data_IF_566057398735
#
_entry.id   IF_566057398735
#
_cell.length_a   1.000
_cell.length_b   1.000
_cell.length_c   1.000
_cell.angle_alpha   90.00
_cell.angle_beta   90.00
_cell.angle_gamma   90.00
#
_symmetry.space_group_name_H-M   'P 1'
#
loop_
_entity.id
_entity.type
_entity.pdbx_description
1 polymer ?
#
# COMPACT_ATOMS: atom_id res chain seq x y z
N UNK A 1 50.21 -9.78 -15.37
CA UNK A 1 48.86 -10.54 -14.30
C UNK A 1 48.11 -10.71 -15.10
N UNK A 2 47.06 -11.95 -14.93
CA UNK A 2 46.23 -12.32 -15.72
C UNK A 2 44.93 -12.03 -14.67
N UNK A 3 44.14 -10.75 -15.67
CA UNK A 3 43.01 -10.70 -14.41
C UNK A 3 42.09 -11.49 -14.51
N UNK A 4 41.74 -12.30 -13.07
CA UNK A 4 40.86 -13.04 -13.52
C UNK A 4 39.17 -12.37 -13.32
N UNK A 5 38.64 -12.33 -14.51
CA UNK A 5 37.54 -12.20 -14.75
C UNK A 5 36.16 -12.56 -13.75
N UNK A 6 35.88 -12.23 -12.89
CA UNK A 6 34.82 -12.33 -12.03
C UNK A 6 33.77 -12.34 -12.48
N UNK A 7 33.41 -13.25 -12.54
CA UNK A 7 31.89 -13.27 -13.37
C UNK A 7 31.02 -13.18 -12.01
N UNK A 8 30.20 -11.80 -12.20
CA UNK A 8 29.73 -11.60 -10.85
C UNK A 8 28.57 -12.27 -11.02
N UNK A 9 27.73 -12.15 -12.23
CA UNK A 9 26.38 -13.51 -12.40
C UNK A 9 26.75 -14.37 -11.81
N UNK A 10 27.81 -15.46 -12.44
CA UNK A 10 27.91 -16.35 -11.57
C UNK A 10 28.40 -17.12 -10.17
N UNK A 11 28.94 -15.58 -9.68
CA UNK A 11 28.89 -15.49 -7.86
C UNK A 11 27.23 -15.59 -7.47
N UNK A 12 27.19 -14.29 -8.30
CA UNK A 12 25.28 -14.32 -7.42
C UNK A 12 24.52 -15.49 -8.17
N UNK A 13 24.48 -16.48 -8.81
CA UNK A 13 23.49 -17.62 -8.85
C UNK A 13 24.10 -18.39 -8.04
N UNK A 14 25.17 -18.53 -7.55
CA UNK A 14 26.09 -19.38 -7.05
C UNK A 14 25.83 -19.03 -5.45
N UNK A 15 25.10 -17.94 -5.13
CA UNK A 15 25.57 -16.94 -3.78
C UNK A 15 26.79 -17.21 -2.99
N UNK A 16 27.96 -17.03 -3.97
CA UNK A 16 28.78 -17.04 -3.66
C UNK A 16 29.42 -15.45 -2.72
N UNK A 17 29.20 -15.51 -1.70
CA UNK A 17 29.19 -13.89 -0.70
C UNK A 17 31.15 -13.97 -0.56
N UNK A 18 31.71 -14.78 -0.58
CA UNK A 18 33.24 -14.18 -0.49
C UNK A 18 33.67 -14.29 -1.23
N UNK A 19 33.24 -14.21 -2.80
CA UNK A 19 33.90 -14.12 -4.15
C UNK A 19 32.88 -12.57 -4.66
N UNK A 20 32.01 -12.03 -4.15
CA UNK A 20 31.41 -11.27 -4.39
C UNK A 20 32.23 -10.12 -3.42
N UNK A 21 32.55 -10.41 -1.95
CA UNK A 21 33.24 -9.17 -1.50
C UNK A 21 34.30 -9.44 -2.53
N UNK A 22 35.48 -9.76 -2.60
CA UNK A 22 36.33 -10.19 -3.38
C UNK A 22 36.13 -9.19 -4.74
N UNK A 23 34.81 -9.28 -5.04
CA UNK A 23 34.53 -8.36 -6.58
C UNK A 23 34.31 -7.04 -6.20
N UNK A 24 33.16 -6.37 -4.86
CA UNK A 24 33.29 -5.43 -4.36
C UNK A 24 35.00 -4.75 -4.32
N UNK A 25 35.57 -5.07 -3.96
CA UNK A 25 37.15 -4.14 -3.95
C UNK A 25 37.67 -4.45 -5.39
N UNK A 26 37.80 -5.18 -6.84
CA UNK A 26 37.53 -5.05 -7.73
C UNK A 26 38.54 -3.95 -8.60
N UNK A 27 39.55 -3.93 -9.33
CA UNK A 27 40.41 -2.76 -10.02
C UNK A 27 39.01 -1.95 -11.04
N UNK A 28 38.01 -2.26 -11.88
CA UNK A 28 37.26 -1.98 -12.48
C UNK A 28 35.82 -2.13 -11.84
N UNK A 29 35.60 -0.62 -12.21
CA UNK A 29 34.27 -0.07 -10.69
C UNK A 29 33.30 -0.46 -11.99
N UNK A 30 33.03 -1.22 -13.06
CA UNK A 30 31.72 -2.51 -13.35
C UNK A 30 31.56 -3.44 -12.86
N UNK A 31 32.57 -4.12 -12.36
CA UNK A 31 32.88 -5.20 -11.75
C UNK A 31 32.13 -5.39 -10.17
N UNK A 32 32.72 -3.60 -9.62
CA UNK A 32 32.62 -3.19 -8.11
C UNK A 32 30.64 -3.03 -8.01
N UNK A 33 30.37 -2.12 -9.36
CA UNK A 33 28.64 -1.93 -9.56
C UNK A 33 27.97 -3.42 -9.24
N UNK A 34 28.43 -3.95 -10.26
CA UNK A 34 27.74 -5.34 -10.01
C UNK A 34 27.83 -6.59 -9.06
N UNK A 35 28.96 -6.02 -8.27
CA UNK A 35 29.11 -7.22 -7.18
C UNK A 35 28.18 -6.48 -6.22
N UNK A 36 28.00 -4.96 -6.16
CA UNK A 36 27.37 -4.44 -5.04
C UNK A 36 25.72 -4.80 -5.20
N UNK A 37 25.13 -4.73 -6.50
CA UNK A 37 24.17 -5.30 -7.35
C UNK A 37 23.48 -6.73 -6.67
N UNK A 38 24.67 -7.30 -6.55
CA UNK A 38 24.69 -9.19 -6.64
C UNK A 38 24.36 -8.97 -4.93
N UNK A 39 25.32 -8.61 -4.40
CA UNK A 39 25.13 -8.62 -2.67
C UNK A 39 23.85 -7.95 -2.03
N UNK A 40 23.43 -7.04 -2.95
CA UNK A 40 22.08 -6.76 -2.10
C UNK A 40 20.96 -7.81 -2.56
N UNK A 41 20.61 -8.55 -3.24
CA UNK A 41 19.84 -9.33 -4.04
C UNK A 41 20.05 -11.01 -2.39
N UNK A 42 21.58 -10.88 -2.59
CA UNK A 42 21.92 -12.04 -2.07
C UNK A 42 21.34 -12.11 -0.25
N UNK A 43 21.52 -10.76 0.29
CA UNK A 43 21.22 -10.43 1.53
C UNK A 43 21.67 -10.99 2.70
N UNK A 44 23.10 -11.66 2.75
CA UNK A 44 23.50 -12.29 3.37
C UNK A 44 25.07 -11.28 4.35
N UNK A 45 24.70 -11.29 5.62
CA UNK A 45 25.03 -10.60 6.98
C UNK A 45 26.40 -10.62 6.79
N UNK A 46 27.29 -11.33 6.24
CA UNK A 46 28.88 -11.90 5.69
C UNK A 46 29.62 -10.69 4.98
N UNK A 47 28.75 -9.79 4.37
CA UNK A 47 28.85 -9.11 3.91
C UNK A 47 28.91 -7.38 3.90
N UNK A 48 28.49 -7.47 5.59
CA UNK A 48 28.10 -5.85 5.97
C UNK A 48 29.52 -5.28 5.98
N UNK A 49 30.88 -5.83 6.57
CA UNK A 49 31.76 -5.17 7.22
C UNK A 49 32.17 -4.81 5.25
N UNK A 50 32.16 -5.34 4.55
CA UNK A 50 32.37 -5.15 2.78
C UNK A 50 31.34 -3.89 2.30
N UNK A 51 30.54 -4.25 2.75
CA UNK A 51 29.39 -3.11 2.36
C UNK A 51 29.62 -1.50 2.95
N UNK A 52 29.60 -1.62 4.23
CA UNK A 52 30.08 -0.64 4.90
C UNK A 52 31.49 0.20 4.31
N UNK A 53 32.75 -0.45 4.17
CA UNK A 53 33.53 -0.26 3.29
C UNK A 53 33.10 0.64 2.49
N UNK A 54 32.39 0.27 1.66
CA UNK A 54 32.58 0.29 -0.15
C UNK A 54 31.41 1.92 0.32
N UNK A 55 30.46 1.90 1.29
CA UNK A 55 29.99 3.27 1.85
C UNK A 55 30.84 5.01 2.13
N UNK A 56 32.01 4.26 3.09
CA UNK A 56 32.86 5.10 3.78
C UNK A 56 34.13 5.88 2.52
N UNK A 57 34.71 4.83 1.42
CA UNK A 57 36.05 5.49 0.57
C UNK A 57 34.81 6.27 -0.58
N UNK A 58 35.57 7.53 -0.90
CA UNK A 58 35.73 8.19 -2.10
C UNK A 58 36.39 7.60 -3.36
N UNK A 59 37.39 7.10 -2.65
CA UNK A 59 38.24 6.33 -3.42
C UNK A 59 38.61 5.20 -2.52
N UNK A 60 39.24 4.09 -3.60
CA UNK A 60 39.58 2.73 -2.96
C UNK A 60 41.37 2.92 -3.26
N UNK A 61 41.97 2.98 -2.38
CA UNK A 61 43.12 3.01 -2.84
C UNK A 61 44.37 4.06 -3.39
N UNK A 62 43.46 5.59 -3.09
CA UNK A 62 44.23 6.55 -3.80
C UNK A 62 44.14 6.83 -5.57
N UNK A 63 43.65 5.62 -6.02
CA UNK A 63 43.80 5.51 -7.11
C UNK A 63 42.70 5.14 -8.16
N UNK A 64 41.36 5.26 -7.86
CA UNK A 64 40.70 5.09 -8.14
C UNK A 64 38.94 5.37 -7.67
N UNK A 65 38.33 5.99 -8.18
CA UNK A 65 36.75 7.07 -7.61
C UNK A 65 36.30 5.71 -7.89
N UNK A 66 35.44 5.80 -6.48
CA UNK A 66 33.88 5.28 -6.25
C UNK A 66 32.43 5.93 -6.49
N UNK A 67 32.06 5.08 -7.85
CA UNK A 67 30.82 5.43 -7.91
C UNK A 67 29.63 5.37 -7.36
N UNK A 68 28.69 6.65 -7.61
CA UNK A 68 27.80 6.86 -6.68
C UNK A 68 26.84 5.42 -6.25
N UNK A 69 27.22 4.86 -7.91
CA UNK A 69 25.57 3.26 -7.81
C UNK A 69 26.59 2.51 -7.06
N UNK A 70 28.09 2.98 -6.76
CA UNK A 70 28.44 1.42 -5.87
C UNK A 70 28.18 1.95 -4.38
N UNK A 71 27.83 3.30 -4.21
CA UNK A 71 27.70 3.71 -2.51
C UNK A 71 26.06 3.13 -2.29
N UNK A 72 24.97 3.87 -3.41
CA UNK A 72 23.81 3.57 -3.05
C UNK A 72 23.67 2.40 -3.30
N UNK A 73 24.27 1.28 -4.32
CA UNK A 73 23.29 -0.36 -4.22
C UNK A 73 24.17 -1.05 -2.34
N UNK A 74 25.14 -0.46 -2.27
CA UNK A 74 25.88 -0.73 -0.70
C UNK A 74 24.43 -0.12 0.04
N UNK A 75 24.39 1.11 0.34
CA UNK A 75 23.07 1.63 1.14
C UNK A 75 21.86 0.79 1.10
N UNK A 76 21.32 0.56 0.13
CA UNK A 76 20.51 -0.39 0.21
C UNK A 76 20.59 -1.98 0.58
N UNK A 77 21.81 -2.26 -0.07
CA UNK A 77 22.12 -3.92 0.55
C UNK A 77 22.17 -4.06 1.91
N UNK A 78 22.56 -2.89 2.63
CA UNK A 78 22.85 -2.66 4.33
C UNK A 78 21.26 -2.24 4.91
N UNK A 79 20.61 -1.68 4.54
CA UNK A 79 18.74 -1.87 4.86
C UNK A 79 18.28 -2.91 4.59
N UNK A 80 18.68 -3.62 3.60
CA UNK A 80 17.79 -4.99 3.18
C UNK A 80 18.13 -6.06 4.35
N UNK A 81 19.80 -6.41 4.35
CA UNK A 81 20.44 -7.08 5.55
C UNK A 81 19.70 -6.77 6.97
N UNK A 82 19.61 -5.46 7.11
CA UNK A 82 19.16 -5.22 8.86
C UNK A 82 19.97 -5.14 9.60
N UNK A 83 21.21 -5.46 9.24
CA UNK A 83 22.61 -5.03 10.49
C UNK A 83 23.05 -3.26 10.84
N UNK A 84 22.29 -3.54 12.41
CA UNK A 84 22.90 -2.45 13.38
C UNK A 84 24.06 -1.91 12.95
N UNK A 85 24.95 -2.37 12.44
CA UNK A 85 26.94 -2.44 12.52
C UNK A 85 26.61 -1.13 11.42
N UNK A 86 25.42 -1.30 10.64
CA UNK A 86 25.73 -0.17 9.55
C UNK A 86 24.89 1.19 9.31
N UNK A 87 24.46 1.21 10.78
CA UNK A 87 23.73 2.43 11.17
C UNK A 87 24.68 3.85 11.44
N UNK A 88 25.62 3.62 12.15
CA UNK A 88 27.01 4.58 11.78
C UNK A 88 27.30 5.42 10.56
N UNK A 89 27.55 4.58 9.77
CA UNK A 89 28.01 5.22 7.98
C UNK A 89 26.55 5.30 7.61
N UNK A 90 25.74 4.53 7.48
CA UNK A 90 24.15 5.22 7.05
C UNK A 90 24.02 6.30 7.42
N UNK A 91 23.93 6.35 8.54
CA UNK A 91 24.24 7.98 9.38
C UNK A 91 25.41 8.95 8.58
N UNK A 92 26.63 8.77 8.40
CA UNK A 92 27.24 9.50 7.95
C UNK A 92 27.43 9.52 6.38
N UNK A 93 26.47 8.63 5.58
CA UNK A 93 26.26 8.95 4.26
C UNK A 93 25.06 9.77 4.45
N UNK A 94 24.02 9.63 4.90
CA UNK A 94 23.12 10.29 4.68
C UNK A 94 23.08 11.94 4.66
N UNK A 95 24.28 12.32 6.18
CA UNK A 95 24.36 13.55 6.02
C UNK A 95 25.47 14.26 5.15
N UNK A 96 26.87 13.22 4.99
CA UNK A 96 27.83 14.01 3.60
C UNK A 96 28.06 13.29 2.56
N UNK A 97 27.28 12.74 2.07
CA UNK A 97 27.36 12.12 0.67
C UNK A 97 27.10 13.12 -0.28
N UNK A 98 27.79 13.62 -1.09
CA UNK A 98 27.45 14.82 -1.75
C UNK A 98 26.78 14.77 -3.16
N UNK A 99 26.43 12.98 -3.27
CA UNK A 99 25.23 12.74 -4.34
C UNK A 99 23.75 12.14 -3.19
N UNK A 100 22.83 12.66 -4.05
CA UNK A 100 21.39 13.14 -3.19
C UNK A 100 20.95 11.50 -3.58
N UNK A 101 21.21 10.43 -4.55
CA UNK A 101 20.80 9.34 -4.16
C UNK A 101 21.43 8.23 -3.59
N UNK A 102 22.57 8.11 -2.98
CA UNK A 102 23.30 7.79 -2.12
C UNK A 102 22.70 8.09 -0.15
N UNK A 103 22.64 9.51 -0.52
CA UNK A 103 21.61 10.10 1.08
C UNK A 103 20.21 9.41 0.75
N UNK A 104 19.52 9.79 0.21
CA UNK A 104 18.11 9.01 -0.58
C UNK A 104 18.20 7.20 -0.15
N UNK A 105 19.15 6.54 -0.68
CA UNK A 105 19.18 4.99 0.17
C UNK A 105 19.62 4.67 1.39
N UNK A 106 20.87 5.99 1.47
CA UNK A 106 21.12 6.03 3.12
C UNK A 106 19.67 5.73 4.04
N UNK A 107 18.89 7.19 4.09
CA UNK A 107 17.81 7.38 4.68
C UNK A 107 16.68 6.24 4.64
N UNK A 108 16.55 5.74 3.35
CA UNK A 108 15.71 4.11 3.19
C UNK A 108 16.05 3.32 4.20
N UNK A 109 17.43 2.55 4.42
CA UNK A 109 18.02 2.04 4.56
C UNK A 109 18.44 1.70 6.21
N UNK A 110 17.83 3.06 6.54
CA UNK A 110 18.05 3.41 8.32
C UNK A 110 16.36 2.89 8.50
N UNK A 111 15.49 3.20 7.68
CA UNK A 111 14.19 3.21 8.10
C UNK A 111 13.70 1.85 8.17
N UNK A 112 14.10 1.01 7.06
CA UNK A 112 14.07 -0.57 6.93
C UNK A 112 14.95 -1.15 8.11
N UNK A 113 15.95 -0.51 8.30
CA UNK A 113 16.67 -1.36 9.69
C UNK A 113 15.46 -0.92 11.01
N UNK A 114 15.09 0.15 11.21
CA UNK A 114 14.06 0.50 12.02
C UNK A 114 14.46 0.97 13.53
N UNK A 115 15.62 1.41 13.67
CA UNK A 115 16.61 1.95 15.12
C UNK A 115 16.81 3.19 14.94
N UNK A 116 15.91 2.94 16.49
CA UNK A 116 15.77 4.48 16.99
C UNK A 116 17.23 5.02 17.37
N UNK A 117 18.51 4.79 16.99
CA UNK A 117 19.15 5.51 16.75
C UNK A 117 19.35 6.30 15.32
N UNK A 118 18.96 6.44 14.87
CA UNK A 118 18.72 6.76 13.23
C UNK A 118 18.15 8.03 13.21
N UNK A 119 17.29 8.07 14.54
CA UNK A 119 16.09 9.38 14.28
C UNK A 119 16.27 10.67 14.32
N UNK A 120 17.50 10.72 14.84
CA UNK A 120 18.20 12.96 14.86
C UNK A 120 18.40 12.74 13.29
N UNK A 121 19.08 11.93 13.19
CA UNK A 121 19.83 11.70 11.60
C UNK A 121 18.68 12.04 10.35
N UNK A 122 17.56 11.24 10.81
CA UNK A 122 16.61 11.52 9.60
C UNK A 122 15.74 12.32 10.04
N UNK A 123 15.33 12.97 11.39
CA UNK A 123 14.71 14.30 11.46
C UNK A 123 15.87 15.93 10.59
N UNK A 124 16.93 15.60 10.92
CA UNK A 124 17.49 16.27 10.00
C UNK A 124 17.42 16.26 8.34
N UNK A 125 17.40 15.35 7.88
CA UNK A 125 17.27 15.10 6.23
C UNK A 125 15.54 15.34 6.29
N UNK A 126 14.88 15.88 6.95
CA UNK A 126 13.59 16.44 6.62
C UNK A 126 13.48 17.62 6.07
N UNK A 127 15.13 18.74 6.04
CA UNK A 127 15.32 19.76 5.87
C UNK A 127 16.38 19.27 4.72
N UNK A 128 16.69 18.47 4.23
CA UNK A 128 17.27 18.16 2.77
C UNK A 128 17.51 19.13 1.43
N UNK A 129 18.04 19.67 0.76
CA UNK A 129 18.12 20.21 -0.50
C UNK A 129 16.87 19.59 -1.36
N UNK A 130 17.51 18.44 -1.41
CA UNK A 130 16.23 17.27 -2.40
C UNK A 130 15.26 16.85 -1.59
N UNK A 131 13.98 17.07 -2.61
CA UNK A 131 12.68 16.79 -1.75
C UNK A 131 12.83 14.86 -2.37
N UNK A 132 13.43 14.46 -2.64
CA UNK A 132 13.08 12.64 -2.67
C UNK A 132 14.28 12.44 -1.58
N UNK A 133 15.06 13.09 -0.95
CA UNK A 133 15.58 12.66 0.54
C UNK A 133 14.86 13.23 1.44
N UNK A 134 13.86 14.17 1.66
CA UNK A 134 13.05 14.67 2.24
C UNK A 134 12.15 13.92 2.30
N UNK A 135 11.33 13.04 1.35
CA UNK A 135 9.98 12.41 1.28
C UNK A 135 10.90 10.90 1.73
N UNK A 136 11.74 10.71 1.87
CA UNK A 136 12.43 9.42 1.82
C UNK A 136 12.71 9.49 3.79
N UNK A 137 13.17 10.44 4.36
CA UNK A 137 13.00 11.06 5.73
C UNK A 137 11.74 10.69 6.32
N UNK A 138 10.57 11.69 6.20
CA UNK A 138 9.55 11.33 6.20
C UNK A 138 8.95 9.80 6.54
N UNK A 139 9.30 9.06 5.39
CA UNK A 139 8.73 7.54 5.09
C UNK A 139 9.38 6.95 6.46
N UNK A 140 10.77 6.53 6.13
CA UNK A 140 11.57 6.03 7.32
C UNK A 140 11.53 6.73 8.64
N UNK A 141 11.18 8.17 8.88
CA UNK A 141 10.67 8.18 10.40
C UNK A 141 8.97 7.76 10.86
N UNK A 142 8.23 7.46 10.15
CA UNK A 142 6.84 6.82 9.85
C UNK A 142 6.99 5.06 10.12
N UNK A 143 8.50 4.58 9.66
CA UNK A 143 8.66 3.18 9.77
C UNK A 143 8.83 3.07 11.15
N UNK A 144 9.60 3.89 11.81
CA UNK A 144 10.83 3.91 13.09
C UNK A 144 9.89 3.90 13.96
N UNK A 145 8.78 5.07 14.11
CA UNK A 145 7.59 5.32 14.93
C UNK A 145 7.94 5.84 15.95
N UNK A 146 9.32 6.39 16.01
CA UNK A 146 9.70 7.32 17.15
C UNK A 146 8.75 8.50 17.37
N UNK A 147 8.19 9.00 18.42
CA UNK A 147 7.04 9.99 18.55
C UNK A 147 8.12 11.23 18.96
N UNK A 148 9.60 11.39 18.95
CA UNK A 148 10.10 12.69 18.75
C UNK A 148 10.26 12.71 17.37
N UNK A 149 9.89 12.53 16.60
CA UNK A 149 9.86 12.84 15.08
C UNK A 149 8.87 13.76 14.99
N UNK A 150 7.54 13.13 15.76
CA UNK A 150 6.13 14.10 15.46
C UNK A 150 6.11 15.37 14.92
N UNK A 151 6.94 16.27 15.66
CA UNK A 151 6.76 17.77 15.92
C UNK A 151 7.38 17.96 14.27
N UNK A 152 8.29 17.50 13.98
CA UNK A 152 9.61 17.79 12.58
C UNK A 152 8.38 17.23 11.45
N UNK A 153 7.76 15.85 11.87
CA UNK A 153 6.57 15.62 10.34
C UNK A 153 5.26 16.40 10.47
N UNK A 154 4.94 16.95 11.40
CA UNK A 154 4.13 18.18 11.08
C UNK A 154 4.52 19.18 10.62
N UNK A 155 5.58 19.73 10.80
CA UNK A 155 6.39 20.70 10.13
C UNK A 155 6.52 20.35 8.58
N UNK A 156 7.10 19.32 8.26
CA UNK A 156 7.22 18.85 6.78
C UNK A 156 5.69 18.35 5.87
N UNK A 157 4.97 18.79 6.67
CA UNK A 157 3.01 19.08 5.97
C UNK A 157 2.92 20.28 5.16
N UNK A 158 4.20 21.39 5.38
CA UNK A 158 4.36 22.70 4.98
C UNK A 158 5.18 22.75 3.89
N UNK A 159 6.25 21.52 3.35
CA UNK A 159 6.89 21.45 2.17
C UNK A 159 6.72 22.13 1.43
N UNK A 160 7.21 22.97 0.35
CA UNK A 160 7.10 23.03 -1.10
C UNK A 160 6.89 21.76 -2.08
N UNK A 161 7.20 20.72 -1.75
CA UNK A 161 7.00 19.47 -2.40
C UNK A 161 5.75 18.44 -1.82
N UNK A 162 4.87 18.05 -2.61
CA UNK A 162 4.11 17.48 -2.29
C UNK A 162 4.15 15.99 -2.11
N UNK A 163 4.95 15.74 -2.23
CA UNK A 163 5.74 14.10 -2.09
C UNK A 163 5.91 14.02 -0.43
N UNK A 164 6.59 15.34 -0.03
CA UNK A 164 7.01 15.24 1.14
C UNK A 164 5.56 15.23 1.79
N UNK A 165 5.02 16.56 1.95
CA UNK A 165 3.71 16.62 2.39
C UNK A 165 2.83 14.90 2.24
N UNK A 166 2.96 14.44 1.09
CA UNK A 166 2.25 13.26 1.60
C UNK A 166 2.70 12.34 1.96
N UNK A 167 4.10 11.58 1.97
CA UNK A 167 4.84 10.99 3.11
C UNK A 167 4.49 11.48 4.41
N UNK A 168 4.92 12.64 4.81
CA UNK A 168 4.60 12.96 6.20
C UNK A 168 3.24 12.65 6.87
N UNK A 169 1.87 13.12 6.20
CA UNK A 169 0.71 13.10 6.81
C UNK A 169 1.03 10.53 6.75
N UNK A 170 1.34 10.44 5.80
CA UNK A 170 1.21 8.74 5.50
C UNK A 170 2.12 8.25 7.01
N UNK A 171 3.14 9.11 7.59
CA UNK A 171 3.85 8.66 8.70
C UNK A 171 3.28 9.23 10.08
N UNK A 172 2.56 10.47 10.30
CA UNK A 172 1.51 10.89 11.20
C UNK A 172 0.68 9.88 11.30
N UNK A 173 0.18 9.23 10.50
CA UNK A 173 -1.26 8.54 10.33
C UNK A 173 -0.85 6.86 10.69
N UNK A 174 0.60 6.88 10.85
CA UNK A 174 1.03 5.10 11.60
C UNK A 174 1.36 5.74 12.82
N UNK A 175 1.78 6.74 13.17
CA UNK A 175 2.04 7.27 14.47
C UNK A 175 1.18 7.62 15.46
N UNK A 176 -0.24 8.10 15.29
CA UNK A 176 -1.31 8.17 15.45
C UNK A 176 -1.19 9.58 16.58
N UNK A 177 -0.33 10.07 16.14
CA UNK A 177 -0.19 11.02 17.55
C UNK A 177 -1.02 12.08 17.49
N UNK A 178 -1.95 12.31 18.50
CA UNK A 178 -3.29 13.21 18.73
C UNK A 178 -2.49 15.04 18.26
N UNK A 179 -1.28 15.07 18.57
CA UNK A 179 -0.65 16.64 18.17
C UNK A 179 -0.43 17.04 16.57
N UNK A 180 -1.00 15.78 15.72
CA UNK A 180 -1.39 15.93 14.22
C UNK A 180 -2.44 15.75 13.77
N UNK A 181 -3.08 16.05 14.32
CA UNK A 181 -4.86 15.76 14.11
C UNK A 181 -5.20 17.24 13.42
N UNK A 182 -4.38 18.44 13.94
CA UNK A 182 -5.07 20.11 13.44
C UNK A 182 -4.23 20.08 11.79
N UNK A 183 -3.20 19.86 11.87
CA UNK A 183 -2.59 19.92 10.35
C UNK A 183 -3.00 19.14 9.59
N UNK A 184 -3.49 17.79 9.99
CA UNK A 184 -4.38 16.71 9.11
C UNK A 184 -5.55 16.93 8.65
N UNK A 185 -6.16 18.14 9.52
CA UNK A 185 -7.25 18.49 9.39
C UNK A 185 -7.38 19.39 8.31
N UNK A 186 -6.66 20.29 8.07
CA UNK A 186 -5.93 21.64 6.97
C UNK A 186 -5.31 20.72 5.78
N UNK A 187 -3.95 19.76 5.70
CA UNK A 187 -3.98 19.08 5.07
C UNK A 187 -4.99 18.40 3.99
N UNK A 188 -6.38 17.61 4.63
CA UNK A 188 -7.68 17.66 3.94
C UNK A 188 -7.47 18.97 2.82
N UNK A 189 -7.56 19.80 3.05
CA UNK A 189 -7.90 20.80 1.85
C UNK A 189 -6.02 21.44 1.19
N UNK A 190 -5.48 20.43 0.75
CA UNK A 190 -4.45 20.85 0.10
C UNK A 190 -4.30 21.22 -1.39
N UNK A 191 -3.22 21.60 -1.99
CA UNK A 191 -3.57 21.67 -3.65
C UNK A 191 -3.54 20.97 -4.10
N UNK A 192 -2.58 19.65 -3.23
CA UNK A 192 -2.36 18.13 -4.11
C UNK A 192 -3.31 16.77 -3.93
N UNK A 193 -3.88 16.56 -5.04
CA UNK A 193 -5.04 15.29 -4.73
C UNK A 193 -4.79 14.36 -3.47
N UNK A 194 -3.57 13.72 -4.17
CA UNK A 194 -2.59 13.04 -3.10
C UNK A 194 -2.48 13.16 -1.86
N UNK A 195 -1.96 14.22 -1.40
CA UNK A 195 -2.08 14.90 0.08
C UNK A 195 -3.10 14.94 0.56
N UNK A 196 -4.24 15.57 0.01
CA UNK A 196 -5.58 15.26 0.13
C UNK A 196 -5.99 13.90 1.12
N UNK A 197 -5.90 13.03 0.09
CA UNK A 197 -6.29 11.59 0.25
C UNK A 197 -5.69 11.45 1.38
N UNK A 198 -4.44 11.13 1.57
CA UNK A 198 -3.50 10.60 2.47
C UNK A 198 -3.73 11.08 3.97
N UNK A 199 -3.81 12.68 3.96
CA UNK A 199 -4.60 13.16 4.88
C UNK A 199 -5.93 12.85 5.38
N UNK A 200 -7.01 12.29 4.68
CA UNK A 200 -7.72 11.84 5.15
C UNK A 200 -7.69 10.28 5.66
N UNK A 201 -6.96 9.72 4.85
CA UNK A 201 -6.73 8.26 5.20
C UNK A 201 -5.77 8.31 7.14
N UNK A 202 -4.57 9.32 7.05
CA UNK A 202 -4.09 9.31 8.56
C UNK A 202 -4.98 9.34 9.18
N UNK A 203 -5.95 10.59 9.56
CA UNK A 203 -7.27 10.79 10.32
C UNK A 203 -8.52 9.47 10.66
N UNK A 204 -8.42 8.82 9.24
CA UNK A 204 -8.74 7.23 9.49
C UNK A 204 -8.60 6.47 10.15
N UNK A 205 -6.83 6.31 9.87
CA UNK A 205 -6.42 5.12 11.01
C UNK A 205 -5.79 5.65 12.40
N UNK A 206 -6.24 6.79 12.61
CA UNK A 206 -6.20 7.72 13.81
C UNK A 206 -7.52 6.75 14.96
N UNK A 207 -8.63 6.84 14.18
CA UNK A 207 -9.68 6.40 14.58
C UNK A 207 -10.30 7.48 15.82
N UNK A 208 -10.70 6.96 16.46
CA UNK A 208 -11.96 7.50 17.67
C UNK A 208 -11.02 8.84 18.23
N UNK A 209 -9.66 9.12 18.53
CA UNK A 209 -8.93 10.44 18.89
C UNK A 209 -9.48 11.19 17.69
N UNK A 210 -9.79 11.25 16.18
CA UNK A 210 -10.08 11.65 15.24
C UNK A 210 -11.46 12.69 15.40
N UNK A 211 -12.53 11.59 15.84
CA UNK A 211 -14.04 11.99 15.56
C UNK A 211 -14.25 13.27 16.12
N UNK A 212 -13.92 13.43 17.55
CA UNK A 212 -14.12 15.17 18.35
C UNK A 212 -13.87 15.92 17.34
N UNK A 213 -12.52 15.94 17.08
CA UNK A 213 -12.36 17.28 16.02
C UNK A 213 -12.71 17.18 14.56
N UNK A 214 -12.81 15.91 14.28
CA UNK A 214 -13.66 16.30 12.33
C UNK A 214 -15.27 16.81 13.03
N UNK A 215 -15.59 15.96 13.92
CA UNK A 215 -17.13 16.91 14.34
C UNK A 215 -16.82 18.23 13.99
N UNK A 216 -16.21 18.64 15.04
CA UNK A 216 -15.90 20.46 14.78
C UNK A 216 -15.57 20.73 13.48
N UNK A 217 -14.93 19.90 12.87
CA UNK A 217 -14.43 20.19 10.90
C UNK A 217 -16.06 20.59 10.41
N UNK A 218 -17.20 19.64 10.86
CA UNK A 218 -18.33 19.68 9.84
C UNK A 218 -18.85 21.24 10.16
N UNK A 219 -18.19 21.96 10.88
CA UNK A 219 -18.38 23.63 10.97
C UNK A 219 -17.85 24.67 10.50
N UNK A 220 -17.03 24.21 9.28
CA UNK A 220 -16.05 25.07 8.67
C UNK A 220 -17.04 25.29 7.42
N UNK A 221 -16.87 26.79 7.44
CA UNK A 221 -17.21 27.56 5.82
C UNK A 221 -16.77 26.86 4.71
N UNK A 222 -16.02 26.11 4.32
CA UNK A 222 -15.28 25.54 3.13
C UNK A 222 -16.84 24.48 3.32
N UNK A 223 -17.38 24.49 2.10
CA UNK A 223 -18.31 22.65 2.19
C UNK A 223 -17.26 21.80 1.92
N UNK A 224 -16.13 21.72 0.96
CA UNK A 224 -15.68 20.60 0.66
C UNK A 224 -14.73 20.53 1.99
N UNK A 225 -14.28 20.71 2.40
CA UNK A 225 -14.08 20.32 4.02
C UNK A 225 -14.84 20.19 4.84
N UNK A 226 -16.44 20.31 4.97
CA UNK A 226 -17.15 19.29 6.05
C UNK A 226 -17.22 18.08 4.90
N UNK A 227 -17.65 18.12 3.95
CA UNK A 227 -17.97 16.86 3.06
C UNK A 227 -16.44 15.87 3.41
N UNK A 228 -15.52 15.94 3.13
CA UNK A 228 -14.41 15.53 3.25
C UNK A 228 -14.43 15.05 4.77
N UNK A 229 -15.01 15.62 5.48
CA UNK A 229 -14.62 15.25 7.68
C UNK A 229 -15.65 14.26 7.77
N UNK A 230 -16.93 14.34 6.57
CA UNK A 230 -18.01 13.20 7.05
C UNK A 230 -17.95 12.14 6.66
N UNK A 231 -16.62 12.16 5.30
CA UNK A 231 -16.54 11.28 4.58
C UNK A 231 -15.62 10.05 5.67
N UNK A 232 -14.31 11.06 6.41
CA UNK A 232 -13.41 10.15 6.78
C UNK A 232 -14.42 9.83 8.16
N UNK A 233 -15.48 10.41 8.93
CA UNK A 233 -15.99 10.04 9.99
C UNK A 233 -16.97 8.81 9.92
N UNK A 234 -17.49 8.49 8.41
CA UNK A 234 -18.02 7.79 7.76
C UNK A 234 -17.08 6.48 7.99
N UNK A 235 -15.81 6.89 7.83
CA UNK A 235 -14.74 5.39 7.70
C UNK A 235 -14.13 5.16 9.10
N UNK A 236 -14.01 6.01 10.47
CA UNK A 236 -13.95 5.55 11.43
C UNK A 236 -15.47 4.84 11.95
N UNK A 237 -16.50 5.02 11.81
CA UNK A 237 -18.04 4.93 12.49
C UNK A 237 -17.69 5.18 13.97
N UNK A 238 -18.61 4.85 15.02
CA UNK A 238 -18.79 5.06 16.32
C UNK A 238 -19.92 5.71 16.22
N UNK A 239 -21.05 5.59 17.67
CA UNK A 239 -22.01 5.90 18.12
C UNK A 239 -21.64 8.14 17.68
N UNK A 240 -20.42 8.76 18.46
CA UNK A 240 -20.14 9.97 18.10
C UNK A 240 -20.38 10.48 16.69
N UNK A 241 -19.63 9.86 15.83
CA UNK A 241 -20.00 9.57 14.17
C UNK A 241 -21.16 9.61 13.85
N UNK A 242 -21.43 8.80 14.51
CA UNK A 242 -23.29 8.36 13.76
C UNK A 242 -23.79 9.53 13.79
N UNK A 243 -23.93 9.92 15.05
CA UNK A 243 -24.84 10.84 15.81
C UNK A 243 -24.86 12.30 14.79
N UNK A 244 -23.41 12.81 14.51
CA UNK A 244 -22.65 13.90 13.38
C UNK A 244 -23.46 13.59 12.42
N UNK A 245 -23.34 12.88 11.87
CA UNK A 245 -23.26 12.67 10.31
C UNK A 245 -24.98 12.39 10.11
N UNK A 246 -25.64 12.01 11.18
CA UNK A 246 -27.53 12.28 11.19
C UNK A 246 -27.98 13.41 11.16
N UNK A 247 -26.98 14.46 11.97
CA UNK A 247 -27.49 16.09 12.14
C UNK A 247 -27.10 16.60 10.63
N UNK A 248 -26.20 15.87 10.13
CA UNK A 248 -25.92 16.70 8.43
C UNK A 248 -27.07 16.26 7.51
N UNK A 249 -28.24 15.49 8.02
CA UNK A 249 -28.96 15.08 7.29
C UNK A 249 -30.68 15.67 7.70
N UNK A 250 -30.64 15.94 8.95
CA UNK A 250 -32.22 16.00 9.56
C UNK A 250 -32.01 17.80 10.12
N UNK A 251 -33.30 18.03 10.06
CA UNK A 251 -33.91 19.39 10.85
C UNK A 251 -33.29 20.43 10.28
N UNK A 252 -33.13 21.67 11.25
CA UNK A 252 -32.60 22.63 11.08
C UNK A 252 -31.38 22.81 10.95
N UNK A 253 -30.51 21.54 11.63
CA UNK A 253 -29.21 21.41 11.27
C UNK A 253 -28.52 20.61 9.82
N UNK A 254 -29.25 20.58 9.08
CA UNK A 254 -28.88 19.57 7.96
C UNK A 254 -28.17 20.77 7.32
N UNK A 255 -27.37 20.47 6.55
CA UNK A 255 -26.00 20.78 5.73
C UNK A 255 -26.85 21.39 4.25
N UNK A 256 -26.41 22.61 4.17
CA UNK A 256 -27.42 23.62 3.12
C UNK A 256 -26.56 23.10 1.78
N UNK A 257 -25.44 22.25 1.65
CA UNK A 257 -24.73 21.93 0.40
C UNK A 257 -24.86 20.47 0.27
N UNK A 258 -25.49 20.51 -0.61
CA UNK A 258 -25.91 19.04 -1.61
C UNK A 258 -24.61 17.82 -1.26
N UNK A 259 -23.55 18.46 -1.34
CA UNK A 259 -22.28 17.68 -1.57
C UNK A 259 -21.82 17.16 -0.16
N UNK A 260 -22.03 17.56 0.82
CA UNK A 260 -21.82 17.22 2.51
C UNK A 260 -23.39 16.04 2.51
N UNK A 261 -24.25 16.89 1.98
CA UNK A 261 -25.53 15.97 2.31
C UNK A 261 -25.31 14.24 2.21
N UNK A 262 -25.33 14.87 0.71
CA UNK A 262 -24.49 13.46 0.05
C UNK A 262 -23.80 12.41 0.13
N UNK A 263 -22.76 13.38 0.98
CA UNK A 263 -21.60 12.40 1.61
C UNK A 263 -22.09 11.96 2.93
N UNK A 264 -22.23 12.61 3.69
CA UNK A 264 -23.14 12.49 5.39
C UNK A 264 -24.25 11.08 4.70
N UNK A 265 -25.18 11.00 3.81
CA UNK A 265 -25.51 9.70 2.97
C UNK A 265 -24.91 8.49 3.09
N UNK A 266 -23.78 8.58 2.30
CA UNK A 266 -23.08 7.52 2.44
C UNK A 266 -21.94 7.33 3.35
N UNK A 267 -21.93 8.29 3.80
CA UNK A 267 -21.46 7.91 5.15
C UNK A 267 -21.90 7.07 6.77
N UNK A 268 -22.91 7.44 6.35
CA UNK A 268 -24.04 6.72 7.18
C UNK A 268 -24.82 5.19 6.66
N UNK A 269 -24.73 5.10 5.23
CA UNK A 269 -24.28 3.51 4.59
C UNK A 269 -23.32 2.81 5.00
N UNK A 270 -22.45 3.13 4.93
CA UNK A 270 -20.97 3.03 5.26
C UNK A 270 -21.12 2.67 6.60
N UNK A 271 -21.45 3.09 7.44
CA UNK A 271 -22.03 2.61 9.30
C UNK A 271 -22.15 1.48 9.18
N UNK A 272 -23.62 1.50 8.64
CA UNK A 272 -24.60 0.50 8.72
C UNK A 272 -25.40 0.35 9.56
N UNK A 273 -25.61 1.50 10.33
CA UNK A 273 -26.57 1.47 11.40
C UNK A 273 -27.88 1.55 11.04
N UNK A 274 -28.97 1.03 11.60
CA UNK A 274 -30.34 1.21 11.57
C UNK A 274 -30.90 2.63 11.41
N UNK A 275 -30.11 3.29 13.21
CA UNK A 275 -30.62 4.32 13.93
C UNK A 275 -30.60 5.62 12.68
N UNK A 276 -29.84 5.18 11.52
CA UNK A 276 -29.54 6.39 10.31
C UNK A 276 -30.84 6.70 9.12
N UNK A 277 -31.64 5.20 9.61
CA UNK A 277 -32.69 5.01 8.73
C UNK A 277 -33.48 6.46 8.65
N UNK A 278 -34.03 6.85 9.57
CA UNK A 278 -34.77 8.19 9.71
C UNK A 278 -34.31 9.02 8.81
N UNK A 279 -32.87 9.44 9.10
CA UNK A 279 -32.14 10.74 8.40
C UNK A 279 -32.36 10.30 7.06
N UNK A 280 -31.78 8.91 5.91
CA UNK A 280 -31.77 8.64 5.14
C UNK A 280 -32.90 8.83 4.61
N UNK A 281 -34.05 8.35 4.89
CA UNK A 281 -35.27 8.57 4.54
C UNK A 281 -35.82 9.30 4.12
N UNK A 282 -35.43 11.12 5.24
CA UNK A 282 -35.78 12.04 5.00
C UNK A 282 -34.63 12.82 3.88
N UNK A 283 -33.60 12.19 3.50
CA UNK A 283 -32.76 12.52 2.40
C UNK A 283 -33.04 12.09 1.00
N UNK A 284 -33.99 10.88 0.76
CA UNK A 284 -34.56 10.69 -0.51
C UNK A 284 -35.74 11.85 -0.74
N UNK A 285 -36.20 12.56 0.36
CA UNK A 285 -36.79 13.86 -0.40
C UNK A 285 -36.18 14.84 -0.63
N UNK A 286 -34.88 14.62 -0.65
CA UNK A 286 -33.85 15.81 -1.32
C UNK A 286 -34.42 16.35 -2.69
N UNK A 287 -34.34 18.09 -2.25
CA UNK A 287 -33.96 18.41 -3.60
C UNK A 287 -33.30 18.11 -5.04
N UNK A 288 -32.14 17.73 -4.51
CA UNK A 288 -30.81 16.99 -5.32
C UNK A 288 -30.83 15.68 -5.13
N UNK A 289 -31.19 15.65 -6.70
CA UNK A 289 -30.93 14.01 -7.30
C UNK A 289 -29.65 13.38 -6.63
N UNK A 290 -28.58 13.89 -6.61
CA UNK A 290 -27.01 13.22 -5.55
C UNK A 290 -27.66 12.80 -4.46
N UNK A 291 -28.61 13.33 -4.18
CA UNK A 291 -28.48 13.28 -2.52
C UNK A 291 -29.71 12.02 -2.18
N UNK A 292 -30.21 12.38 -2.78
CA UNK A 292 -31.45 10.90 -3.24
C UNK A 292 -30.88 9.93 -3.25
N UNK A 293 -29.89 9.73 -4.74
CA UNK A 293 -29.88 8.77 -5.22
C UNK A 293 -28.67 8.16 -3.96
N UNK A 294 -27.62 8.64 -3.37
CA UNK A 294 -27.09 8.58 -1.93
C UNK A 294 -28.07 8.01 -1.39
N UNK A 295 -28.93 8.38 -0.44
CA UNK A 295 -29.95 7.95 0.26
C UNK A 295 -30.30 6.20 0.31
N UNK A 296 -31.24 6.59 -0.83
CA UNK A 296 -31.55 5.23 -1.50
C UNK A 296 -30.30 4.31 -1.52
N UNK A 297 -29.36 3.80 -2.15
CA UNK A 297 -27.93 3.50 -1.90
C UNK A 297 -27.96 2.80 -0.67
N UNK A 298 -27.91 4.04 0.43
CA UNK A 298 -27.07 3.95 1.89
C UNK A 298 -28.19 3.06 2.55
N UNK A 299 -29.70 3.45 2.13
CA UNK A 299 -30.97 2.54 2.75
C UNK A 299 -31.04 0.99 2.62
N UNK A 300 -30.59 1.08 0.97
CA UNK A 300 -30.23 0.15 0.34
C UNK A 300 -29.28 -1.58 1.29
N UNK A 301 -28.19 -0.41 1.19
CA UNK A 301 -27.28 -1.05 2.24
C UNK A 301 -27.61 -1.22 3.94
N UNK A 302 -28.22 -0.61 4.75
CA UNK A 302 -28.43 -0.72 6.03
C UNK A 302 -29.54 -2.13 6.06
N UNK A 303 -31.09 -1.55 5.32
CA UNK A 303 -31.85 -2.89 5.29
C UNK A 303 -31.98 -3.66 5.15
N UNK A 304 -31.07 -3.86 3.69
CA UNK A 304 -29.99 -5.49 3.32
C UNK A 304 -28.58 -5.44 3.89
N UNK A 305 -28.54 -5.38 5.40
CA UNK A 305 -27.07 -5.60 5.55
C UNK A 305 -26.45 -6.99 5.13
N UNK A 306 -26.07 -6.22 3.98
CA UNK A 306 -25.42 -8.07 2.74
C UNK A 306 -26.34 -9.21 3.47
N UNK A 307 -27.66 -9.59 3.20
CA UNK A 307 -27.91 -10.26 2.64
C UNK A 307 -28.10 -10.12 0.87
N UNK A 308 -27.38 -10.98 0.51
CA UNK A 308 -26.67 -11.28 -0.60
C UNK A 308 -27.09 -10.52 -1.99
N UNK A 309 -26.38 -10.04 -2.42
CA UNK A 309 -27.20 -9.11 -4.05
C UNK A 309 -27.72 -10.16 -5.07
N UNK A 310 -28.23 -9.85 -5.32
CA UNK A 310 -29.19 -10.99 -6.30
C UNK A 310 -28.81 -10.14 -7.56
N UNK A 311 -28.64 -11.10 -8.65
CA UNK A 311 -28.50 -10.31 -9.88
C UNK A 311 -29.30 -10.11 -10.66
N UNK A 312 -29.47 -9.15 -11.85
CA UNK A 312 -30.01 -9.51 -13.30
C UNK A 312 -28.67 -10.32 -14.34
N UNK A 313 -29.74 -11.36 -14.26
CA UNK A 313 -29.23 -11.70 -15.67
C UNK A 313 -28.17 -12.21 -16.60
N UNK A 314 -27.33 -12.85 -16.76
CA UNK A 314 -26.69 -13.26 -17.82
C UNK A 314 -26.94 -14.98 -18.23
N UNK A 315 -27.11 -15.48 -19.00
CA UNK A 315 -27.41 -17.26 -19.36
C UNK A 315 -26.45 -17.97 -19.27
N UNK A 316 -26.30 -19.35 -18.64
CA UNK A 316 -25.63 -20.39 -18.84
C UNK A 316 -24.54 -20.81 -17.83
N UNK A 317 -24.97 -20.68 -16.26
CA UNK A 317 -24.47 -20.77 -15.23
C UNK A 317 -22.71 -19.77 -14.70
N UNK A 318 -23.83 -18.99 -13.91
CA UNK A 318 -23.19 -17.65 -13.16
C UNK A 318 -22.44 -17.69 -12.02
N UNK A 319 -21.22 -16.73 -12.15
CA UNK A 319 -20.35 -16.61 -11.25
C UNK A 319 -20.59 -15.00 -10.75
N UNK A 320 -20.65 -14.83 -9.47
CA UNK A 320 -20.80 -13.57 -9.19
C UNK A 320 -19.58 -13.35 -8.32
N UNK A 321 -19.28 -11.72 -7.29
CA UNK A 321 -18.48 -11.22 -6.46
C UNK A 321 -19.18 -9.86 -6.59
N UNK A 322 -19.08 -9.04 -4.91
CA UNK A 322 -19.55 -7.86 -4.67
C UNK A 322 -17.64 -7.10 -4.93
N UNK A 323 -18.01 -6.18 -5.59
CA UNK A 323 -16.67 -5.35 -5.70
C UNK A 323 -16.90 -3.77 -4.99
N UNK A 324 -15.51 -3.25 -5.08
CA UNK A 324 -16.05 -1.41 -4.56
C UNK A 324 -15.99 -0.62 -6.33
N UNK A 325 -16.42 0.58 -5.59
CA UNK A 325 -16.11 1.55 -6.91
C UNK A 325 -14.64 1.61 -7.27
N UNK A 326 -13.47 0.81 -6.77
CA UNK A 326 -12.48 1.41 -7.56
C UNK A 326 -12.34 0.20 -8.31
N UNK A 327 -12.74 -0.34 -9.14
CA UNK A 327 -12.62 -1.60 -9.50
C UNK A 327 -13.76 -1.48 -11.01
N UNK A 328 -13.47 -1.79 -12.30
CA UNK A 328 -14.20 -1.34 -13.13
C UNK A 328 -14.18 -2.89 -13.97
N UNK A 329 -15.41 -3.29 -14.80
CA UNK A 329 -14.80 -3.99 -15.78
C UNK A 329 -14.44 -4.03 -17.29
N UNK A 330 -13.81 -4.80 -17.39
CA UNK A 330 -12.86 -4.69 -19.09
C UNK A 330 -13.44 -5.94 -19.36
N UNK A 331 -14.05 -5.50 -20.90
CA UNK A 331 -14.47 -6.56 -21.94
C UNK A 331 -13.16 -6.61 -23.03
N UNK A 332 -12.50 -7.79 -22.74
CA UNK A 332 -11.65 -8.80 -23.30
C UNK A 332 -12.00 -9.38 -24.62
N UNK A 333 -10.94 -9.73 -25.67
CA UNK A 333 -11.38 -9.99 -26.89
C UNK A 333 -11.57 -11.56 -26.64
N UNK A 334 -11.37 -12.15 -25.48
CA UNK A 334 -11.17 -13.49 -25.55
C UNK A 334 -12.76 -13.76 -24.18
N UNK A 335 -12.89 -15.00 -24.32
CA UNK A 335 -14.29 -14.93 -23.66
C UNK A 335 -14.31 -14.99 -21.34
N UNK A 336 -12.91 -14.49 -21.59
CA UNK A 336 -12.64 -14.03 -20.31
C UNK A 336 -12.97 -12.88 -19.68
N UNK A 337 -14.07 -12.66 -18.38
CA UNK A 337 -13.77 -11.62 -17.51
C UNK A 337 -12.89 -11.16 -16.90
N UNK A 338 -12.40 -10.10 -17.08
CA UNK A 338 -11.25 -9.62 -16.68
C UNK A 338 -11.86 -8.12 -15.77
N UNK A 339 -11.49 -7.92 -14.89
CA UNK A 339 -11.97 -6.91 -14.01
C UNK A 339 -10.46 -5.69 -13.44
N UNK A 340 -10.68 -4.60 -13.40
CA UNK A 340 -9.67 -3.74 -13.37
C UNK A 340 -9.74 -2.79 -12.37
N UNK A 341 -8.83 -3.05 -11.30
CA UNK A 341 -8.59 -2.07 -10.17
C UNK A 341 -7.69 -0.91 -10.70
N UNK A 342 -8.40 0.28 -10.18
CA UNK A 342 -8.23 1.64 -10.71
C UNK A 342 -7.38 1.92 -9.36
N UNK A 343 -6.07 2.11 -9.17
CA UNK A 343 -5.11 1.97 -7.94
C UNK A 343 -4.34 3.34 -8.07
N UNK A 344 -3.71 4.29 -7.52
CA UNK A 344 -2.71 5.35 -7.99
C UNK A 344 -1.42 4.66 -8.59
N UNK A 345 -1.41 5.13 -9.91
CA UNK A 345 -0.23 4.48 -10.29
C UNK A 345 -0.12 3.39 -11.12
N UNK A 346 -0.94 2.40 -10.80
CA UNK A 346 -0.65 0.79 -10.10
C UNK A 346 -2.06 0.24 -10.82
N UNK A 347 -2.48 -0.66 -11.67
CA UNK A 347 -3.74 -1.28 -12.20
C UNK A 347 -3.72 -3.08 -11.17
N UNK A 348 -4.60 -4.04 -10.35
CA UNK A 348 -5.08 -5.01 -10.13
C UNK A 348 -5.77 -5.69 -11.15
N UNK A 349 -5.23 -6.58 -11.98
CA UNK A 349 -6.35 -7.44 -13.15
C UNK A 349 -6.94 -8.11 -12.43
N UNK A 350 -8.00 -9.01 -12.29
CA UNK A 350 -8.81 -10.44 -12.06
C UNK A 350 -9.03 -10.52 -13.10
N UNK A 351 -8.52 -11.93 -13.00
CA UNK A 351 -9.11 -13.00 -13.94
C UNK A 351 -9.83 -14.23 -13.52
N UNK A 352 -11.02 -14.16 -14.04
CA UNK A 352 -11.84 -15.57 -13.72
C UNK A 352 -11.89 -16.45 -14.68
N UNK A 353 -11.96 -17.64 -14.63
CA UNK A 353 -11.57 -18.95 -15.15
C UNK A 353 -12.37 -20.20 -14.69
N UNK A 354 -12.87 -21.29 -15.38
CA UNK A 354 -13.74 -22.18 -15.11
C UNK A 354 -12.71 -23.17 -16.53
N UNK A 355 -12.59 -24.18 -15.83
CA UNK A 355 -11.71 -25.25 -16.39
C UNK A 355 -12.83 -26.86 -16.20
N UNK A 356 -12.77 -27.31 -17.53
CA UNK A 356 -13.97 -28.38 -17.65
C UNK A 356 -13.00 -29.53 -17.77
N UNK A 357 -12.06 -29.65 -17.84
CA UNK A 357 -10.95 -30.60 -18.13
C UNK A 357 -9.89 -31.41 -17.36
N UNK A 358 -10.27 -30.64 -15.59
CA UNK A 358 -10.13 -30.57 -14.35
C UNK A 358 -10.67 -31.46 -13.46
N UNK A 359 -12.03 -32.17 -13.72
CA UNK A 359 -13.07 -32.45 -13.10
C UNK A 359 -12.55 -33.56 -11.97
N UNK A 360 -11.22 -34.69 -12.06
CA UNK A 360 -10.81 -35.29 -11.18
C UNK A 360 -10.09 -34.27 -10.22
N UNK A 361 -9.31 -33.77 -10.52
CA UNK A 361 -8.52 -32.78 -9.69
C UNK A 361 -9.16 -32.28 -8.31
N UNK A 362 -8.08 -32.11 -7.16
CA UNK A 362 -9.06 -31.39 -6.42
C UNK A 362 -8.63 -29.69 -6.47
N UNK A 363 -9.13 -28.83 -5.27
CA UNK A 363 -8.34 -27.28 -5.47
C UNK A 363 -7.49 -27.21 -5.05
N UNK A 364 -6.84 -28.41 -3.48
CA UNK A 364 -5.79 -28.21 -3.55
C UNK A 364 -4.78 -29.03 -4.62
N UNK A 365 -4.48 -29.92 -5.34
CA UNK A 365 -3.59 -30.67 -6.62
C UNK A 365 -3.84 -29.60 -7.71
N UNK A 366 -4.74 -29.01 -7.96
CA UNK A 366 -4.82 -28.01 -8.77
C UNK A 366 -4.27 -26.23 -8.69
N UNK A 367 -4.19 -26.26 -7.15
CA UNK A 367 -3.28 -24.67 -6.43
C UNK A 367 -1.49 -25.28 -6.63
N UNK A 368 -1.37 -26.63 -6.56
CA UNK A 368 -0.02 -27.13 -6.59
C UNK A 368 0.58 -27.37 -7.92
N UNK A 369 -0.41 -27.55 -8.73
CA UNK A 369 -0.13 -27.13 -10.31
C UNK A 369 0.38 -25.67 -11.11
N UNK A 370 -0.90 -24.89 -10.12
CA UNK A 370 -0.19 -23.44 -10.12
C UNK A 370 0.92 -22.73 -9.56
N UNK A 371 1.20 -23.25 -8.19
CA UNK A 371 2.68 -23.09 -8.17
C UNK A 371 3.74 -23.44 -8.86
N UNK A 372 3.75 -24.26 -9.62
CA UNK A 372 4.50 -24.42 -10.80
C UNK A 372 5.01 -23.46 -11.90
N UNK A 373 3.78 -22.72 -11.66
CA UNK A 373 3.66 -21.72 -12.95
C UNK A 373 4.44 -20.23 -12.22
N UNK A 374 3.82 -20.31 -10.78
CA UNK A 374 4.77 -19.07 -9.95
C UNK A 374 6.25 -19.34 -9.42
N UNK A 375 6.24 -20.65 -10.02
CA UNK A 375 7.96 -21.36 -10.08
C UNK A 375 8.83 -20.69 -11.32
N UNK A 376 8.04 -21.39 -12.08
CA UNK A 376 8.28 -20.54 -14.03
C UNK A 376 8.17 -19.08 -14.00
N UNK A 377 7.44 -18.41 -13.28
CA UNK A 377 7.80 -16.99 -13.28
C UNK A 377 8.62 -16.54 -12.13
N UNK A 378 9.18 -17.14 -11.69
CA UNK A 378 10.27 -16.27 -10.51
C UNK A 378 9.59 -15.71 -9.74
N UNK A 379 8.43 -16.47 -9.23
CA UNK A 379 7.94 -15.79 -7.74
C UNK A 379 7.72 -16.65 -6.45
N UNK A 380 7.79 -16.34 -5.49
CA UNK A 380 8.11 -17.00 -4.38
C UNK A 380 6.82 -17.16 -3.37
N UNK A 381 6.19 -18.28 -3.03
CA UNK A 381 5.32 -18.40 -2.21
C UNK A 381 5.24 -18.07 -1.10
N UNK A 382 4.40 -17.03 -0.34
CA UNK A 382 4.82 -16.04 0.84
C UNK A 382 3.88 -16.40 1.63
N UNK A 383 2.58 -17.15 1.46
CA UNK A 383 1.54 -17.64 2.42
C UNK A 383 0.71 -18.33 1.64
N UNK A 384 0.42 -19.50 2.00
CA UNK A 384 -0.75 -20.24 1.80
C UNK A 384 -1.76 -20.66 2.91
N UNK A 385 -2.89 -20.94 2.22
CA UNK A 385 -4.06 -21.50 3.09
C UNK A 385 -4.96 -22.28 2.37
N UNK A 386 -6.11 -23.03 3.34
CA UNK A 386 -7.25 -23.97 2.73
C UNK A 386 -7.84 -24.10 3.53
N UNK A 387 -9.46 -24.05 2.73
CA UNK A 387 -10.60 -24.14 4.03
C UNK A 387 -11.94 -24.35 2.83
N UNK A 388 -13.06 -25.01 3.25
CA UNK A 388 -14.20 -24.62 3.12
C UNK A 388 -15.19 -23.44 3.35
N UNK A 389 -15.36 -23.34 2.03
CA UNK A 389 -16.54 -21.78 2.40
C UNK A 389 -17.90 -22.31 1.50
N UNK A 390 -19.21 -22.02 2.06
CA UNK A 390 -20.33 -22.29 0.82
C UNK A 390 -20.23 -23.62 0.29
N UNK A 391 -19.74 -24.74 0.89
CA UNK A 391 -20.20 -25.81 0.45
C UNK A 391 -18.83 -25.84 -0.94
N UNK A 392 -17.84 -25.36 -1.26
CA UNK A 392 -16.44 -25.07 -1.80
C UNK A 392 -15.64 -25.46 -1.03
N UNK A 393 -14.57 -25.92 -2.04
CA UNK A 393 -13.51 -26.35 -1.43
C UNK A 393 -12.64 -24.90 -1.99
N UNK A 394 -11.84 -24.43 -0.76
CA UNK A 394 -11.20 -22.99 -1.20
C UNK A 394 -9.82 -23.64 -0.98
N UNK A 395 -8.66 -22.50 -1.80
CA UNK A 395 -7.58 -22.95 -1.38
C UNK A 395 -6.38 -21.77 -2.50
N UNK A 396 -5.90 -21.04 -1.20
CA UNK A 396 -5.28 -19.47 -1.66
C UNK A 396 -3.84 -19.56 -1.63
N UNK A 397 -2.77 -18.98 -2.78
CA UNK A 397 -1.76 -19.08 -2.65
C UNK A 397 -1.53 -17.85 -3.06
N UNK A 398 -1.03 -17.08 -2.08
CA UNK A 398 -0.25 -15.88 -1.69
C UNK A 398 1.64 -15.98 -2.60
N UNK A 399 1.51 -15.34 -3.49
CA UNK A 399 3.31 -15.51 -4.19
C UNK A 399 3.61 -13.61 -4.37
N UNK A 400 4.78 -13.48 -4.24
CA UNK A 400 5.56 -12.21 -4.51
C UNK A 400 6.86 -12.61 -5.56
N UNK A 401 6.98 -11.74 -7.07
CA UNK A 401 7.89 -11.11 -7.50
C UNK A 401 8.92 -10.30 -7.17
N UNK A 402 10.39 -10.92 -6.89
CA UNK A 402 11.29 -9.69 -6.60
C UNK A 402 12.21 -9.10 -7.53
N UNK A 403 12.29 -9.98 -8.86
CA UNK A 403 13.84 -9.81 -9.43
C UNK A 403 13.12 -9.20 -10.56
N UNK A 404 11.84 -8.57 -10.96
CA UNK A 404 12.04 -7.82 -12.30
C UNK A 404 11.45 -6.61 -11.94
N UNK A 405 9.81 -6.69 -11.76
CA UNK A 405 8.95 -5.71 -11.20
C UNK A 405 8.37 -6.12 -9.85
N UNK A 406 8.39 -5.74 -8.71
CA UNK A 406 7.63 -6.08 -7.56
C UNK A 406 6.21 -6.67 -7.73
N UNK A 407 5.94 -7.54 -8.26
CA UNK A 407 4.30 -7.94 -8.52
C UNK A 407 3.96 -8.93 -7.11
N UNK A 408 2.72 -8.72 -6.81
CA UNK A 408 2.19 -9.55 -5.76
C UNK A 408 1.18 -10.50 -6.56
N UNK A 409 0.95 -11.70 -6.66
CA UNK A 409 -0.05 -12.53 -7.22
C UNK A 409 -1.12 -13.10 -5.85
N UNK A 410 -2.10 -13.35 -5.78
CA UNK A 410 -3.31 -13.77 -5.19
C UNK A 410 -4.01 -15.34 -6.25
N UNK A 411 -4.01 -16.16 -5.70
CA UNK A 411 -4.63 -16.92 -6.61
C UNK A 411 -5.79 -17.60 -5.70
N UNK A 412 -7.00 -18.00 -6.14
CA UNK A 412 -8.01 -18.30 -5.65
C UNK A 412 -8.71 -19.41 -6.50
N UNK A 413 -8.17 -20.85 -6.07
CA UNK A 413 -8.77 -22.06 -6.39
C UNK A 413 -10.17 -22.43 -6.26
N UNK A 414 -11.06 -22.66 -6.66
CA UNK A 414 -12.63 -22.95 -5.86
C UNK A 414 -12.66 -24.61 -6.86
N UNK A 415 -13.51 -25.38 -6.27
CA UNK A 415 -13.76 -26.77 -6.82
C UNK A 415 -15.64 -26.88 -5.77
N UNK A 416 -16.31 -27.34 -7.07
CA UNK A 416 -17.63 -27.03 -6.65
C UNK A 416 -18.23 -28.42 -7.97
N UNK A 417 -18.54 -29.87 -6.79
CA UNK A 417 -18.93 -30.75 -7.68
C UNK A 417 -17.87 -31.45 -9.10
N UNK A 418 -17.51 -31.29 -10.06
CA UNK A 418 -16.83 -31.61 -11.41
C UNK A 418 -16.18 -30.41 -11.81
N UNK A 419 -16.12 -29.21 -11.39
CA UNK A 419 -16.06 -27.97 -12.10
C UNK A 419 -14.80 -27.63 -10.60
N UNK A 420 -13.97 -26.85 -11.60
CA UNK A 420 -12.81 -26.15 -11.07
C UNK A 420 -12.85 -24.88 -11.65
N UNK A 421 -13.11 -23.46 -10.64
CA UNK A 421 -13.30 -22.53 -10.89
C UNK A 421 -11.55 -22.20 -10.05
N UNK A 422 -10.74 -20.76 -11.13
CA UNK A 422 -9.82 -20.06 -10.16
C UNK A 422 -9.85 -18.55 -10.53
N UNK A 423 -9.52 -17.64 -9.43
CA UNK A 423 -9.92 -16.11 -9.78
C UNK A 423 -8.22 -16.05 -9.65
N UNK A 424 -7.83 -14.69 -10.54
CA UNK A 424 -6.22 -14.56 -11.02
C UNK A 424 -6.23 -13.69 -10.38
N UNK A 425 -5.54 -12.58 -8.90
CA UNK A 425 -5.33 -11.42 -9.15
C UNK A 425 -3.60 -10.71 -9.23
N UNK A 426 -3.30 -10.12 -10.11
CA UNK A 426 -1.66 -9.32 -10.13
C UNK A 426 -1.46 -8.09 -10.35
N UNK A 427 -0.83 -7.38 -9.97
CA UNK A 427 -0.59 -6.42 -10.07
C UNK A 427 0.86 -5.84 -8.81
N UNK A 428 1.35 -4.79 -8.50
CA UNK A 428 2.12 -4.06 -7.85
C UNK A 428 1.82 -4.57 -6.40
N UNK A 429 2.68 -4.22 -5.12
CA UNK A 429 2.36 -5.01 -4.21
C UNK A 429 2.04 -3.88 -2.85
N UNK A 430 2.75 -2.30 -3.57
CA UNK A 430 1.52 -1.29 -3.04
C UNK A 430 -0.34 -1.45 -3.03
N UNK A 431 -0.17 -1.69 -4.70
CA UNK A 431 -1.74 -1.64 -4.59
C UNK A 431 -2.43 -2.96 -4.24
N UNK A 432 -2.21 -3.99 -3.97
CA UNK A 432 -2.25 -4.95 -3.09
C UNK A 432 -2.62 -4.60 -1.99
N UNK A 433 -1.80 -3.88 -1.30
CA UNK A 433 -2.01 -3.57 -0.03
C UNK A 433 -2.92 -2.17 -0.18
N UNK A 434 -3.16 -1.34 -0.71
CA UNK A 434 -4.17 -0.35 -0.74
C UNK A 434 -5.63 -0.98 -1.15
N UNK A 435 -5.63 -1.91 -1.92
CA UNK A 435 -7.30 -3.07 -2.66
C UNK A 435 -7.57 -4.05 -1.74
N UNK A 436 -6.52 -4.39 -0.63
CA UNK A 436 -6.29 -5.66 0.52
C UNK A 436 -8.06 -6.06 0.89
N UNK A 437 -8.51 -4.67 1.34
CA UNK A 437 -10.12 -4.62 1.99
C UNK A 437 -11.05 -5.12 0.86
N UNK A 438 -10.97 -4.38 -0.37
CA UNK A 438 -11.65 -4.86 -1.38
C UNK A 438 -11.49 -6.38 -2.10
N UNK A 439 -10.32 -6.46 -1.66
CA UNK A 439 -9.46 -8.28 -2.39
C UNK A 439 -10.55 -8.77 -1.65
N UNK A 440 -10.94 -8.83 0.03
CA UNK A 440 -10.88 -10.01 0.51
C UNK A 440 -12.46 -9.73 0.45
N UNK A 441 -13.27 -8.57 0.28
CA UNK A 441 -14.81 -8.46 -0.06
C UNK A 441 -15.05 -9.52 -1.02
N UNK A 442 -14.23 -9.67 -2.45
CA UNK A 442 -14.17 -9.79 -3.66
C UNK A 442 -14.11 -11.17 -3.72
N UNK A 443 -13.17 -11.81 -2.61
CA UNK A 443 -13.02 -13.57 -2.32
C UNK A 443 -14.09 -14.14 -1.47
N UNK A 444 -14.38 -12.87 -0.71
CA UNK A 444 -15.64 -13.80 0.34
C UNK A 444 -17.25 -13.43 -0.16
N UNK A 445 -17.30 -13.08 -1.20
CA UNK A 445 -18.61 -12.90 -1.74
C UNK A 445 -18.81 -13.43 -2.80
N UNK A 446 -18.08 -14.37 -3.12
CA UNK A 446 -17.58 -14.81 -4.69
C UNK A 446 -18.68 -16.32 -4.11
N UNK A 447 -19.38 -16.54 -5.25
CA UNK A 447 -20.23 -17.56 -5.42
C UNK A 447 -20.89 -17.98 -6.39
N UNK A 448 -20.71 -19.53 -6.65
CA UNK A 448 -20.94 -19.90 -7.71
C UNK A 448 -22.57 -20.42 -7.87
N UNK A 449 -23.39 -19.82 -8.34
CA UNK A 449 -24.64 -20.49 -8.87
C UNK A 449 -25.01 -22.28 -10.18
N UNK A 450 -25.75 -22.18 -9.58
CA UNK A 450 -25.78 -23.97 -10.11
C UNK A 450 -27.41 -24.52 -9.65
#
# INVERSE_FOLDING_TARGET
>A
MVSIDLDVDDLEEKRDVEGLIKALKHQDYLTRKEAARALKKVGDERAVDALIDSLRYKSWHSDYIILSAVRENSAEALGRIGDKRAIPYLIESLEDDPDEEVRLKAAWALGEIGDPEAVDALINALSDQSWSVRRTAANSLGLIGDHRSVPYLIKSLEDSDWHVRKYSAVALGKMKDKSAIPVLLEAMDDEDADVRWKAMLALGKMGEIAVKPLIETLKNKNWRVRAKAAEVLGKIGGEEALNALICLLLGKNADKNRHVRGKAAEALGRIGDERALEALANAQKDEYKYVRDKADVSIQKILKPHEKARIFNYDNGEVSFDYSEHWEIVNTADAKKVVRGLYANNTITLSLNRNTDVAEISSEEFAEMLKDVFRIQGSEVVDERSFEKYGMDVYEIYGENHDVTPTSILIVSFKKENLLYYMWFVGDPKAFEDASEDIEIMVDSFYIYG
#
